data_IF_752857708819
#
_entry.id   IF_752857708819
#
_cell.length_a   1.000
_cell.length_b   1.000
_cell.length_c   1.000
_cell.angle_alpha   90.00
_cell.angle_beta   90.00
_cell.angle_gamma   90.00
#
_symmetry.space_group_name_H-M   'P 1'
#
loop_
_entity.id
_entity.type
_entity.pdbx_description
1 polymer ?
#
# COMPACT_ATOMS: atom_id res chain seq x y z
N UNK A 1 11.09 6.20 -17.14
CA UNK A 1 12.34 5.19 -17.56
C UNK A 1 11.82 3.90 -17.86
N UNK A 2 12.02 3.58 -19.26
CA UNK A 2 11.45 2.20 -19.81
C UNK A 2 11.58 0.99 -18.60
N UNK A 3 10.71 0.04 -19.12
CA UNK A 3 11.09 -1.25 -17.49
C UNK A 3 11.98 -2.03 -18.07
N UNK A 4 12.51 -2.18 -19.11
CA UNK A 4 13.55 -3.23 -18.78
C UNK A 4 14.74 -2.59 -18.04
N UNK A 5 14.81 -1.19 -18.35
CA UNK A 5 15.93 -0.38 -17.72
C UNK A 5 15.66 -0.27 -16.12
N UNK A 6 14.28 -0.42 -15.49
CA UNK A 6 13.87 -0.21 -14.05
C UNK A 6 14.52 -2.05 -13.73
N UNK A 7 13.92 -2.87 -14.19
CA UNK A 7 13.84 -4.33 -14.09
C UNK A 7 15.65 -4.49 -13.96
N UNK A 8 16.59 -4.06 -14.33
CA UNK A 8 17.90 -4.33 -14.70
C UNK A 8 18.49 -3.41 -13.80
N UNK A 9 17.84 -2.11 -13.16
CA UNK A 9 18.85 -1.23 -12.26
C UNK A 9 18.55 -2.31 -10.71
N UNK A 10 17.26 -2.42 -10.92
CA UNK A 10 16.92 -3.25 -9.27
C UNK A 10 17.36 -4.28 -9.28
N UNK A 11 17.59 -5.17 -10.37
CA UNK A 11 18.22 -6.79 -10.40
C UNK A 11 19.66 -6.38 -9.69
N UNK A 12 20.19 -5.33 -10.47
CA UNK A 12 22.00 -5.21 -9.58
C UNK A 12 21.87 -4.71 -8.19
N UNK A 13 21.20 -4.00 -7.29
CA UNK A 13 21.00 -3.77 -6.17
C UNK A 13 20.49 -4.82 -5.20
N UNK A 14 19.77 -5.51 -5.77
CA UNK A 14 19.33 -6.99 -5.01
C UNK A 14 20.49 -7.95 -4.76
N UNK A 15 21.16 -8.13 -6.32
CA UNK A 15 22.91 -8.91 -6.22
C UNK A 15 23.38 -8.18 -5.23
N UNK A 16 23.69 -6.50 -4.95
CA UNK A 16 24.36 -6.39 -4.44
C UNK A 16 24.17 -6.26 -3.26
N UNK A 17 23.30 -6.46 -2.65
CA UNK A 17 22.16 -7.05 -1.26
C UNK A 17 23.00 -8.33 -0.63
N UNK A 18 22.86 -9.72 -2.24
CA UNK A 18 22.85 -10.80 -2.07
C UNK A 18 24.44 -11.40 -1.61
N UNK A 19 25.45 -10.18 -2.09
CA UNK A 19 26.89 -10.38 -2.22
C UNK A 19 27.05 -9.51 -0.47
N UNK A 20 26.04 -8.80 0.42
CA UNK A 20 26.37 -8.33 1.28
C UNK A 20 25.99 -9.32 2.42
N UNK A 21 25.18 -10.56 2.16
CA UNK A 21 24.68 -11.18 2.61
C UNK A 21 23.29 -11.26 3.10
N UNK A 22 22.46 -10.54 2.66
CA UNK A 22 20.68 -9.93 2.68
C UNK A 22 20.24 -11.14 2.34
N UNK A 23 19.38 -11.53 2.92
CA UNK A 23 18.35 -13.02 3.28
C UNK A 23 16.95 -12.92 3.11
N UNK A 24 16.63 -11.32 2.72
CA UNK A 24 15.64 -11.26 2.40
C UNK A 24 15.28 -9.77 2.54
N UNK A 25 14.54 -8.98 1.50
CA UNK A 25 14.44 -7.49 1.05
C UNK A 25 12.80 -7.56 1.51
N UNK A 26 12.62 -6.22 2.25
CA UNK A 26 11.30 -6.06 2.27
C UNK A 26 11.11 -4.29 1.57
N UNK A 27 10.13 -4.23 0.24
CA UNK A 27 10.17 -3.28 -0.28
C UNK A 27 8.75 -2.62 0.27
N UNK A 28 9.38 -1.74 1.03
CA UNK A 28 8.74 -0.61 1.61
C UNK A 28 8.06 0.89 1.05
N UNK A 29 7.14 0.27 -0.04
CA UNK A 29 6.43 1.19 -0.67
C UNK A 29 5.56 0.84 -2.00
N UNK A 30 4.42 1.42 -1.38
CA UNK A 30 2.96 0.79 -2.13
C UNK A 30 3.62 1.55 -4.09
N UNK A 31 4.21 2.52 -4.27
CA UNK A 31 3.94 3.12 -5.47
C UNK A 31 5.37 1.95 -6.26
N UNK A 32 5.98 1.95 -5.60
CA UNK A 32 7.26 1.05 -6.17
C UNK A 32 6.89 -0.28 -6.39
N UNK A 33 6.56 -0.86 -5.59
CA UNK A 33 5.49 -2.32 -5.79
C UNK A 33 4.62 -2.56 -6.88
N UNK A 34 3.94 -1.18 -6.92
CA UNK A 34 2.95 -1.30 -8.04
C UNK A 34 3.66 -1.39 -9.02
N UNK A 35 5.18 -0.92 -9.62
CA UNK A 35 5.56 -0.56 -10.79
C UNK A 35 6.49 -1.29 -11.77
N UNK A 36 6.86 -2.72 -10.43
CA UNK A 36 7.53 -3.39 -10.87
C UNK A 36 7.04 -5.16 -10.56
N UNK A 37 7.14 -6.44 -11.12
CA UNK A 37 7.25 -7.41 -10.64
C UNK A 37 7.94 -7.76 -9.86
N UNK A 38 7.87 -7.51 -8.52
CA UNK A 38 8.63 -8.32 -7.54
C UNK A 38 9.05 -9.63 -7.41
N UNK A 39 7.63 -10.40 -7.48
CA UNK A 39 7.77 -11.68 -7.25
C UNK A 39 8.14 -12.41 -8.57
N UNK A 40 8.19 -11.76 -9.51
CA UNK A 40 9.26 -12.45 -10.65
C UNK A 40 10.94 -11.98 -10.33
N UNK A 41 10.68 -10.73 -9.91
CA UNK A 41 12.69 -10.91 -9.18
C UNK A 41 12.73 -11.58 -8.17
N UNK A 42 11.97 -12.09 -7.90
CA UNK A 42 12.12 -12.88 -6.69
C UNK A 42 12.76 -14.37 -7.11
N UNK A 43 11.81 -14.68 -7.65
CA UNK A 43 12.39 -16.13 -8.28
C UNK A 43 13.07 -16.22 -9.34
N UNK A 44 13.67 -15.21 -9.80
CA UNK A 44 14.91 -14.91 -11.00
C UNK A 44 16.00 -15.13 -10.14
N UNK A 45 16.27 -13.88 -8.95
CA UNK A 45 17.59 -14.03 -8.27
C UNK A 45 17.24 -14.88 -7.05
N UNK A 46 16.56 -15.85 -6.95
CA UNK A 46 16.54 -16.64 -5.66
C UNK A 46 16.35 -16.12 -4.61
N UNK A 47 15.74 -14.86 -4.23
CA UNK A 47 15.90 -13.72 -3.19
C UNK A 47 14.45 -13.31 -2.47
N UNK A 48 13.89 -14.26 -1.19
CA UNK A 48 12.79 -13.58 -0.85
C UNK A 48 12.19 -12.22 -1.16
N UNK A 49 11.70 -11.52 -1.50
CA UNK A 49 11.11 -9.98 -1.73
C UNK A 49 9.64 -9.93 -1.04
N UNK A 50 9.73 -9.15 0.17
CA UNK A 50 8.46 -8.77 0.62
C UNK A 50 7.78 -7.89 -0.09
N UNK A 51 6.58 -7.40 -0.09
CA UNK A 51 6.09 -5.92 -0.66
C UNK A 51 4.46 -5.51 -0.40
N UNK A 52 4.12 -4.78 -0.40
CA UNK A 52 2.68 -4.24 0.52
C UNK A 52 2.35 -5.29 -0.88
N UNK A 53 2.01 -5.11 -1.78
CA UNK A 53 0.76 -5.84 -2.76
C UNK A 53 0.41 -7.44 -2.01
N UNK A 54 1.27 -8.03 -1.37
CA UNK A 54 1.54 -9.62 -0.62
C UNK A 54 -0.14 -9.14 0.27
N UNK A 55 0.17 -7.94 1.20
CA UNK A 55 -1.10 -7.87 2.36
C UNK A 55 -2.37 -7.72 0.93
N UNK A 56 -2.74 -6.59 0.20
CA UNK A 56 -3.32 -6.38 -0.40
C UNK A 56 -4.13 -7.53 -1.21
N UNK A 57 -3.30 -8.86 -1.57
CA UNK A 57 -3.89 -9.71 -1.98
C UNK A 57 -4.51 -10.42 -1.43
N UNK A 58 -4.18 -10.56 -0.01
CA UNK A 58 -4.80 -11.50 1.45
C UNK A 58 -6.08 -10.88 1.57
N UNK A 59 -6.07 -9.35 1.56
CA UNK A 59 -6.66 -8.78 2.03
C UNK A 59 -8.65 -9.16 0.81
N UNK A 60 -7.85 -9.36 -0.33
CA UNK A 60 -9.11 -9.63 -1.54
C UNK A 60 -10.02 -10.95 -0.80
N UNK A 61 -9.76 -11.67 -0.07
CA UNK A 61 -10.00 -12.96 0.72
C UNK A 61 -10.93 -12.74 1.95
N UNK A 62 -10.75 -11.62 2.72
CA UNK A 62 -11.51 -11.09 3.98
C UNK A 62 -12.41 -9.85 3.67
N UNK A 63 -12.38 -9.32 2.29
CA UNK A 63 -13.63 -7.59 2.50
C UNK A 63 -14.08 -8.36 0.59
N UNK A 64 -14.75 -8.06 0.24
CA UNK A 64 -15.21 -8.21 -0.99
C UNK A 64 -15.57 -6.28 -1.59
N UNK A 65 -16.17 -5.52 -0.64
CA UNK A 65 -15.81 -3.99 -1.00
C UNK A 65 -15.11 -3.43 -0.28
N UNK A 66 -14.18 -2.26 -0.86
CA UNK A 66 -12.81 -1.49 -0.19
C UNK A 66 -12.78 -0.53 -0.21
N UNK A 67 -12.54 0.86 0.25
CA UNK A 67 -12.55 1.85 0.19
C UNK A 67 -11.09 2.07 0.41
N UNK A 68 -10.00 2.93 -0.70
CA UNK A 68 -8.52 2.51 -0.87
C UNK A 68 -7.99 4.07 -0.67
N UNK A 69 -6.95 4.60 0.40
CA UNK A 69 -6.51 5.60 0.08
C UNK A 69 -5.18 5.63 -0.02
N UNK A 70 -4.80 6.04 -1.46
CA UNK A 70 -3.38 6.65 -2.17
C UNK A 70 -2.71 7.62 -2.11
N UNK A 71 -1.27 7.65 -2.17
CA UNK A 71 -0.45 8.67 -2.61
C UNK A 71 -0.65 9.44 -3.82
N UNK A 72 -0.82 8.18 -4.90
CA UNK A 72 -1.01 8.33 -6.28
C UNK A 72 -1.25 7.10 -7.14
N UNK A 73 -1.50 7.62 -8.11
CA UNK A 73 -2.58 6.71 -9.19
C UNK A 73 -1.90 5.46 -9.75
N UNK A 74 -0.63 5.59 -9.82
CA UNK A 74 0.12 4.46 -9.65
C UNK A 74 0.23 3.61 -8.84
N UNK A 75 0.31 3.61 -7.20
CA UNK A 75 -0.13 3.30 -6.42
C UNK A 75 -1.23 2.15 -6.16
N UNK A 76 -2.73 3.38 -6.69
CA UNK A 76 -3.99 3.13 -6.28
C UNK A 76 -4.08 1.61 -7.94
N UNK A 77 -3.49 1.79 -8.57
CA UNK A 77 -3.61 1.02 -9.63
C UNK A 77 -3.06 0.06 -9.88
N UNK A 78 -1.76 -0.38 -8.83
CA UNK A 78 -1.35 -1.43 -8.74
C UNK A 78 -2.00 -2.30 -7.16
N UNK A 79 -2.57 -1.53 -6.67
CA UNK A 79 -2.84 -2.34 -5.48
C UNK A 79 -4.68 -2.83 -5.85
N UNK A 80 -5.34 -2.09 -6.45
CA UNK A 80 -6.45 -2.67 -6.99
C UNK A 80 -6.15 -3.82 -8.15
N UNK A 81 -5.21 -3.71 -8.72
CA UNK A 81 -5.31 -5.07 -9.93
C UNK A 81 -4.77 -6.45 -9.27
N UNK A 82 -3.79 -6.13 -8.51
CA UNK A 82 -3.29 -7.29 -7.08
C UNK A 82 -4.98 -8.20 -6.01
N UNK A 83 -5.56 -7.13 -6.11
CA UNK A 83 -6.96 -7.04 -5.40
C UNK A 83 -7.84 -7.83 -6.21
N UNK A 84 -8.38 -7.44 -7.75
CA UNK A 84 -9.20 -8.07 -8.54
C UNK A 84 -8.68 -8.80 -9.23
N UNK A 85 -7.43 -9.35 -9.21
CA UNK A 85 -6.85 -10.44 -9.91
C UNK A 85 -7.26 -11.63 -9.00
N UNK A 86 -6.88 -11.31 -7.48
CA UNK A 86 -7.10 -12.40 -6.40
C UNK A 86 -9.02 -12.72 -6.41
N UNK A 87 -9.72 -11.66 -6.38
CA UNK A 87 -11.01 -11.75 -6.58
C UNK A 87 -11.80 -10.74 -7.38
N UNK A 88 -12.30 -11.43 -8.39
CA UNK A 88 -12.57 -10.74 -9.49
C UNK A 88 -14.06 -10.06 -9.41
N UNK A 89 -14.72 -10.69 -8.19
CA UNK A 89 -16.30 -9.92 -7.49
C UNK A 89 -15.63 -9.13 -6.39
N UNK A 90 -14.44 -8.51 -6.14
CA UNK A 90 -14.17 -7.49 -5.18
C UNK A 90 -14.86 -5.88 -6.13
N UNK A 91 -14.99 -5.24 -5.31
CA UNK A 91 -14.98 -3.52 -5.52
C UNK A 91 -14.15 -2.87 -4.75
N UNK A 92 -12.90 -1.91 -5.66
CA UNK A 92 -12.21 -0.87 -4.85
C UNK A 92 -12.58 0.18 -5.54
N UNK A 93 -12.71 1.28 -4.45
CA UNK A 93 -13.00 2.58 -4.66
C UNK A 93 -11.48 3.19 -4.16
N UNK A 94 -11.23 4.23 -4.82
CA UNK A 94 -10.17 4.36 -4.59
C UNK A 94 -10.01 6.71 -4.75
N UNK A 95 -9.68 6.97 -3.61
CA UNK A 95 -8.75 8.16 -3.35
C UNK A 95 -7.87 7.99 -3.55
N UNK A 96 -6.92 8.92 -4.23
CA UNK A 96 -5.51 9.00 -4.21
C UNK A 96 -5.38 10.57 -4.29
N UNK A 97 -4.27 10.85 -3.44
CA UNK A 97 -3.10 12.32 -3.22
C UNK A 97 -2.77 12.74 -2.62
N UNK A 98 -1.53 13.26 -3.49
CA UNK A 98 -0.11 13.41 -2.87
C UNK A 98 -0.30 14.50 -1.32
N UNK A 99 -1.26 15.42 -1.52
CA UNK A 99 -1.16 16.10 -0.64
C UNK A 99 -0.96 15.21 1.05
N UNK A 100 -1.62 14.49 0.94
CA UNK A 100 -1.47 13.66 2.12
C UNK A 100 -0.01 13.18 2.25
N UNK A 101 0.97 12.87 1.77
CA UNK A 101 2.13 12.20 1.67
C UNK A 101 2.53 13.22 1.87
N UNK A 102 3.19 14.68 1.18
CA UNK A 102 3.10 15.92 2.17
C UNK A 102 2.73 16.85 3.02
N UNK A 103 1.76 16.44 3.46
CA UNK A 103 1.45 16.50 5.02
C UNK A 103 2.08 15.62 6.01
N UNK A 104 2.22 13.83 5.67
CA UNK A 104 3.24 13.49 6.65
C UNK A 104 4.45 14.06 6.91
N UNK A 105 4.94 14.53 5.46
CA UNK A 105 6.44 14.94 5.27
C UNK A 105 6.44 16.38 6.25
N UNK A 106 5.68 17.03 6.02
CA UNK A 106 5.64 18.27 7.19
C UNK A 106 5.29 18.33 8.54
N UNK A 107 5.16 17.21 8.56
CA UNK A 107 4.70 16.51 9.88
C UNK A 107 3.18 17.58 10.42
N UNK A 108 2.42 17.55 9.32
CA UNK A 108 1.17 18.46 9.90
C UNK A 108 0.18 17.47 10.88
N UNK A 109 -0.14 17.76 12.25
CA UNK A 109 -0.80 16.97 13.25
C UNK A 109 -1.80 16.04 12.92
N UNK A 110 -1.85 14.71 12.87
CA UNK A 110 -2.96 13.63 12.36
C UNK A 110 -4.75 14.23 12.10
N UNK A 111 -5.00 14.62 13.21
CA UNK A 111 -5.85 15.13 13.50
C UNK A 111 -6.10 16.52 12.85
N UNK A 112 -5.51 17.45 12.48
CA UNK A 112 -5.56 18.88 10.81
C UNK A 112 -5.60 18.05 9.71
N UNK A 113 -4.64 16.77 9.82
CA UNK A 113 -5.09 16.33 8.27
C UNK A 113 -6.47 15.66 7.99
N UNK A 114 -6.70 14.86 9.10
CA UNK A 114 -8.51 14.20 8.47
C UNK A 114 -9.30 15.58 8.46
N UNK A 115 -8.80 16.63 9.50
CA UNK A 115 -10.09 17.56 9.02
C UNK A 115 -9.62 19.04 7.92
N UNK A 116 -8.76 18.53 7.62
CA UNK A 116 -8.82 20.02 6.74
C UNK A 116 -8.25 19.32 5.12
N UNK A 117 -7.59 17.76 5.14
CA UNK A 117 -6.93 17.23 3.73
C UNK A 117 -8.65 16.69 2.95
N UNK A 118 -9.65 16.34 3.44
CA UNK A 118 -10.71 16.08 2.33
C UNK A 118 -11.24 14.68 3.01
N UNK A 119 -10.57 14.41 4.06
CA UNK A 119 -10.34 12.51 4.54
C UNK A 119 -11.94 12.47 4.91
N UNK A 120 -12.48 13.49 5.72
CA UNK A 120 -14.08 13.42 6.28
C UNK A 120 -14.85 13.39 5.15
N UNK A 121 -14.75 13.84 4.13
CA UNK A 121 -15.42 13.49 2.96
C UNK A 121 -15.04 12.52 2.27
N UNK A 122 -14.38 12.33 1.84
CA UNK A 122 -13.90 10.72 1.60
C UNK A 122 -13.89 9.41 2.05
N UNK A 123 -13.93 9.76 3.53
CA UNK A 123 -14.74 8.57 4.62
C UNK A 123 -16.44 8.39 4.07
N UNK A 124 -16.86 9.84 4.41
CA UNK A 124 -18.35 9.67 4.00
C UNK A 124 -18.96 9.17 2.83
N UNK A 125 -18.08 9.76 1.75
CA UNK A 125 -17.97 9.11 0.20
C UNK A 125 -18.14 7.32 0.74
N UNK A 126 -17.18 6.75 0.91
CA UNK A 126 -16.64 5.54 1.65
C UNK A 126 -17.94 4.61 1.94
N UNK A 127 -18.37 5.10 2.99
CA UNK A 127 -19.81 4.53 4.38
C UNK A 127 -20.90 5.11 3.07
N UNK A 128 -21.10 5.76 2.24
CA UNK A 128 -22.21 6.31 1.46
C UNK A 128 -22.03 4.98 0.43
N UNK A 129 -20.88 4.12 -0.18
CA UNK A 129 -20.89 3.40 -0.98
C UNK A 129 -20.65 2.50 -0.35
N UNK A 130 -21.26 2.26 0.89
CA UNK A 130 -20.80 0.82 1.86
C UNK A 130 -19.72 0.13 1.51
N UNK A 131 -18.82 0.60 1.49
CA UNK A 131 -17.63 -0.74 1.44
C UNK A 131 -17.25 -1.31 3.47
N UNK A 132 -16.67 -1.91 3.37
CA UNK A 132 -16.71 -2.95 4.73
C UNK A 132 -14.91 -2.57 5.43
N UNK A 133 -14.20 -1.77 5.10
CA UNK A 133 -12.74 -1.78 5.43
C UNK A 133 -12.19 -0.33 4.60
N UNK A 134 -11.54 0.64 4.86
CA UNK A 134 -10.42 1.63 4.64
C UNK A 134 -9.16 1.11 4.20
N UNK A 135 -8.63 0.47 3.00
CA UNK A 135 -7.46 0.57 3.14
C UNK A 135 -6.18 1.93 2.94
N UNK A 136 -5.21 1.67 3.83
CA UNK A 136 -3.94 3.35 3.45
C UNK A 136 -3.02 2.46 3.18
N UNK A 137 -3.14 3.03 1.64
CA UNK A 137 -2.39 2.35 0.15
C UNK A 137 -1.32 2.91 0.46
N UNK A 138 -0.54 3.32 1.26
CA UNK A 138 0.64 4.49 1.57
C UNK A 138 1.60 4.27 2.85
N UNK A 139 2.94 4.08 2.76
CA UNK A 139 3.61 3.61 3.60
C UNK A 139 3.73 4.83 4.57
N UNK A 140 3.39 6.16 4.49
CA UNK A 140 3.57 7.08 5.01
C UNK A 140 2.50 7.48 5.65
N UNK A 141 0.84 6.58 5.62
CA UNK A 141 -0.18 6.85 6.26
C UNK A 141 -0.67 6.39 7.71
N UNK A 142 0.25 5.16 8.37
CA UNK A 142 -0.02 4.98 9.09
C UNK A 142 0.51 6.05 10.20
N UNK A 143 1.13 6.78 10.16
CA UNK A 143 0.78 8.16 10.68
C UNK A 143 -0.80 9.24 11.62
N UNK A 144 -1.42 8.43 10.47
CA UNK A 144 -3.00 9.11 10.71
C UNK A 144 -3.72 8.04 10.58
N UNK A 145 -3.68 7.03 10.86
CA UNK A 145 -4.55 5.76 10.98
C UNK A 145 -5.36 6.10 12.18
N UNK A 146 -4.42 6.06 13.33
CA UNK A 146 -5.34 6.56 14.57
C UNK A 146 -6.64 7.47 14.63
N UNK A 147 -5.91 8.47 14.24
CA UNK A 147 -6.87 9.88 14.10
C UNK A 147 -7.91 9.76 13.09
N UNK A 148 -7.25 9.01 12.27
CA UNK A 148 -8.65 8.26 10.94
C UNK A 148 -9.84 7.37 11.86
N UNK A 149 -9.47 6.55 12.49
CA UNK A 149 -10.27 5.70 13.48
C UNK A 149 -11.06 6.21 14.33
N UNK A 150 -10.90 7.08 14.70
CA UNK A 150 -11.33 7.79 16.26
C UNK A 150 -12.73 8.41 15.40
N UNK A 151 -12.72 8.47 13.81
CA UNK A 151 -13.48 9.28 13.20
C UNK A 151 -15.12 8.63 11.61
N UNK A 152 -13.91 7.37 11.86
CA UNK A 152 -15.01 6.44 11.13
C UNK A 152 -15.37 4.81 11.80
N UNK A 153 -16.55 4.44 11.49
CA UNK A 153 -16.88 3.66 12.64
C UNK A 153 -16.41 2.18 11.33
N UNK A 154 -15.65 2.02 10.41
CA UNK A 154 -14.97 1.03 9.19
C UNK A 154 -13.47 0.94 10.04
N UNK A 155 -13.30 0.03 9.71
CA UNK A 155 -11.87 -0.72 10.11
C UNK A 155 -10.52 0.00 8.89
N UNK A 156 -10.03 0.41 9.53
CA UNK A 156 -8.35 1.16 9.34
C UNK A 156 -7.23 0.11 9.01
N UNK A 157 -7.19 -0.72 7.84
CA UNK A 157 -6.20 -1.43 7.21
C UNK A 157 -4.86 -0.52 6.66
N UNK A 158 -3.66 -1.33 7.22
CA UNK A 158 -2.25 -1.09 6.90
C UNK A 158 -1.42 -2.28 6.40
N UNK A 159 -0.65 -2.31 5.79
CA UNK A 159 0.29 -3.14 5.47
C UNK A 159 1.36 -3.69 6.63
N UNK A 160 1.71 -2.55 7.60
CA UNK A 160 2.38 -2.31 8.72
C UNK A 160 2.30 -3.68 9.57
N UNK A 161 1.26 -4.35 10.04
CA UNK A 161 0.72 -5.54 10.50
C UNK A 161 1.36 -6.51 10.05
N UNK A 162 1.02 -6.45 8.42
CA UNK A 162 1.66 -7.75 8.26
C UNK A 162 2.56 -7.94 7.82
N UNK A 163 3.78 -6.83 7.39
CA UNK A 163 5.00 -6.94 7.57
C UNK A 163 5.89 -7.43 8.70
N UNK A 164 4.90 -7.00 10.12
CA UNK A 164 5.85 -7.61 11.33
C UNK A 164 5.38 -8.91 11.91
N UNK A 165 4.36 -9.30 11.15
CA UNK A 165 4.06 -10.75 11.41
C UNK A 165 5.09 -11.69 10.43
N UNK A 166 5.35 -10.90 9.53
CA UNK A 166 6.13 -11.48 8.22
C UNK A 166 7.64 -11.75 8.86
N UNK A 167 8.08 -10.71 9.05
CA UNK A 167 9.19 -10.36 9.43
C UNK A 167 9.94 -10.98 10.42
N UNK A 168 8.64 -11.57 11.88
CA UNK A 168 8.97 -12.37 13.04
C UNK A 168 10.05 -11.10 13.61
N UNK A 169 9.77 -10.30 13.92
CA UNK A 169 9.99 -9.20 14.50
C UNK A 169 9.31 -8.47 15.73
#
# INVERSE_FOLDING_TARGET
MPEAKKKAYLSAILEDFQRKGVTQVLVYCNSLSSSVDFDVLSEELSLPILTPLHFYRDLALSYRTMGLLAANAQGSAGIERVITWKNPHSRVHTVSSLNWDEAVESAVPPKEMVKNLGLRETITMFETLCVEAVVFGCTHFPYFIEASQQEMALPCLSADDYFLKQLNI
#
